data_IF_049321233095
#
_entry.id   IF_049321233095
#
_cell.length_a   1.000
_cell.length_b   1.000
_cell.length_c   1.000
_cell.angle_alpha   90.00
_cell.angle_beta   90.00
_cell.angle_gamma   90.00
#
_symmetry.space_group_name_H-M   'P 1'
#
loop_
_entity.id
_entity.type
_entity.pdbx_description
1 polymer ?
#
# COMPACT_ATOMS: atom_id res chain seq x y z
N UNK A 1 -27.03 37.60 37.01
CA UNK A 1 -27.12 37.17 35.73
C UNK A 1 -25.26 36.96 36.14
N UNK A 2 -24.54 35.92 35.99
CA UNK A 2 -23.05 35.83 36.44
C UNK A 2 -22.54 34.91 35.12
N UNK A 3 -21.51 36.17 34.59
CA UNK A 3 -21.18 35.43 33.84
C UNK A 3 -19.99 34.65 34.13
N UNK A 4 -20.03 33.13 33.55
CA UNK A 4 -19.40 32.16 33.98
C UNK A 4 -17.94 31.87 32.46
N UNK A 5 -16.99 32.81 32.51
CA UNK A 5 -16.03 32.78 31.84
C UNK A 5 -15.30 31.01 32.14
N UNK A 6 -15.51 30.30 31.30
CA UNK A 6 -15.02 28.76 31.11
C UNK A 6 -13.55 29.28 30.52
N UNK A 7 -12.68 29.27 31.77
CA UNK A 7 -11.44 29.34 30.88
C UNK A 7 -10.54 27.78 30.91
N UNK A 8 -10.25 27.22 29.81
CA UNK A 8 -9.64 25.90 29.50
C UNK A 8 -8.27 25.68 29.60
N UNK A 9 -8.17 25.53 31.08
CA UNK A 9 -6.75 25.54 31.85
C UNK A 9 -5.88 24.31 30.98
N UNK A 10 -5.13 24.40 30.41
CA UNK A 10 -4.41 23.39 29.54
C UNK A 10 -3.44 23.21 30.74
N UNK A 11 -3.69 21.96 31.27
CA UNK A 11 -2.03 21.43 32.17
C UNK A 11 -1.31 20.93 31.38
N UNK A 12 -0.13 21.40 31.50
CA UNK A 12 1.62 21.10 30.68
C UNK A 12 2.04 19.89 30.81
N UNK A 13 1.63 18.93 31.82
CA UNK A 13 2.42 17.67 32.79
C UNK A 13 1.51 16.62 32.10
N UNK A 14 0.26 16.22 31.15
CA UNK A 14 0.24 15.26 30.86
C UNK A 14 -0.35 15.68 29.30
N UNK A 15 0.36 16.59 28.14
CA UNK A 15 0.21 16.91 26.83
C UNK A 15 -0.12 15.94 25.78
N UNK A 16 -1.00 14.59 25.90
CA UNK A 16 -1.97 14.40 24.92
C UNK A 16 -1.87 15.50 23.93
N UNK A 17 -1.47 15.70 22.95
CA UNK A 17 -1.88 16.69 21.86
C UNK A 17 -3.51 16.51 21.79
N UNK A 18 -4.12 17.67 21.24
CA UNK A 18 -5.55 16.84 21.06
C UNK A 18 -5.59 15.91 19.66
N UNK A 19 -4.73 16.04 18.76
CA UNK A 19 -4.53 15.59 17.50
C UNK A 19 -4.43 13.58 17.95
N UNK A 20 -3.57 13.57 19.77
CA UNK A 20 -2.94 12.02 19.53
C UNK A 20 -4.46 11.49 20.83
N UNK A 21 -5.36 12.31 21.41
CA UNK A 21 -6.83 12.19 21.48
C UNK A 21 -7.59 11.98 20.74
N UNK A 22 -7.48 12.51 19.54
CA UNK A 22 -8.60 12.39 18.29
C UNK A 22 -7.44 10.74 17.73
N UNK A 23 -6.45 10.78 17.07
CA UNK A 23 -5.95 9.60 17.11
C UNK A 23 -6.76 8.38 18.24
N UNK A 24 -6.72 8.34 18.65
CA UNK A 24 -6.31 7.49 19.76
C UNK A 24 -8.14 6.78 20.03
N UNK A 25 -9.10 8.02 19.74
CA UNK A 25 -10.90 8.16 19.80
C UNK A 25 -11.20 6.98 18.50
N UNK A 26 -10.39 7.70 17.44
CA UNK A 26 -10.75 7.37 16.21
C UNK A 26 -10.92 5.70 16.25
N UNK A 27 -10.10 4.71 16.92
CA UNK A 27 -10.05 3.66 16.91
C UNK A 27 -11.48 2.91 17.53
N UNK A 28 -12.50 3.75 17.92
CA UNK A 28 -13.55 3.15 18.87
C UNK A 28 -15.21 4.42 18.64
N UNK A 29 -14.61 5.32 18.03
CA UNK A 29 -15.43 6.56 17.92
C UNK A 29 -15.54 7.00 16.36
N UNK A 30 -16.95 6.06 15.24
CA UNK A 30 -16.54 6.72 14.14
C UNK A 30 -16.80 8.05 13.32
N UNK A 31 -17.74 9.17 14.85
CA UNK A 31 -17.02 10.55 14.36
C UNK A 31 -15.82 10.86 14.92
N UNK A 32 -14.94 10.81 15.95
CA UNK A 32 -14.22 10.63 15.72
C UNK A 32 -12.86 10.11 14.48
N UNK A 33 -13.27 9.52 14.02
CA UNK A 33 -12.81 8.42 12.80
C UNK A 33 -13.04 9.71 11.86
N UNK A 34 -13.97 10.05 11.47
CA UNK A 34 -14.21 11.18 10.13
C UNK A 34 -13.88 12.32 10.75
N UNK A 35 -14.14 12.50 12.16
CA UNK A 35 -12.93 13.97 12.25
C UNK A 35 -11.53 13.83 11.50
N UNK A 36 -10.82 12.98 12.04
CA UNK A 36 -9.47 12.94 12.40
C UNK A 36 -9.45 12.43 10.41
N UNK A 37 -9.92 11.77 9.72
CA UNK A 37 -9.49 11.28 8.03
C UNK A 37 -10.12 13.27 7.30
N UNK A 38 -10.83 13.96 7.92
CA UNK A 38 -11.12 15.17 7.48
C UNK A 38 -10.25 16.19 7.61
N UNK A 39 -9.20 15.92 9.12
CA UNK A 39 -8.44 16.78 9.71
C UNK A 39 -7.32 16.63 8.66
N UNK A 40 -7.26 15.25 8.46
CA UNK A 40 -5.89 14.66 7.51
C UNK A 40 -6.03 14.83 6.17
N UNK A 41 -7.12 15.04 5.75
CA UNK A 41 -7.33 15.41 4.23
C UNK A 41 -6.80 17.00 3.41
N UNK A 42 -7.19 17.89 4.97
CA UNK A 42 -6.93 18.89 4.94
C UNK A 42 -5.64 19.70 4.91
N UNK A 43 -4.71 19.18 5.41
CA UNK A 43 -3.02 18.67 5.83
C UNK A 43 -2.66 18.78 4.52
N UNK A 44 -0.93 19.62 4.46
CA UNK A 44 -0.55 20.02 3.07
C UNK A 44 0.85 18.01 2.95
N UNK A 45 1.06 17.84 2.01
CA UNK A 45 1.81 16.64 1.64
C UNK A 45 2.85 16.57 3.11
N UNK A 46 3.86 17.30 3.31
CA UNK A 46 4.71 17.30 4.07
C UNK A 46 4.26 16.78 5.51
N UNK A 47 3.01 18.03 5.42
CA UNK A 47 2.36 18.01 7.50
C UNK A 47 1.76 16.54 7.29
N UNK A 48 1.35 15.54 6.64
CA UNK A 48 0.99 14.23 6.64
C UNK A 48 1.97 13.35 6.62
N UNK A 49 3.17 13.33 5.42
CA UNK A 49 4.43 12.65 5.99
C UNK A 49 4.54 12.11 7.13
N UNK A 50 4.91 13.54 8.00
CA UNK A 50 5.40 13.52 9.30
C UNK A 50 4.22 12.97 10.50
N UNK A 51 2.61 13.08 9.81
CA UNK A 51 1.82 12.66 10.47
C UNK A 51 2.38 10.69 10.60
N UNK A 52 2.03 10.79 9.65
CA UNK A 52 2.49 8.85 9.18
C UNK A 52 3.78 7.97 10.20
N UNK A 53 4.50 9.05 9.76
CA UNK A 53 5.47 8.88 10.57
C UNK A 53 5.35 8.47 12.29
N UNK A 54 4.75 9.51 12.58
CA UNK A 54 4.62 9.78 13.90
C UNK A 54 3.83 8.76 14.97
N UNK A 55 2.70 8.47 13.74
CA UNK A 55 1.49 7.13 14.15
C UNK A 55 1.72 5.96 13.66
N UNK A 56 3.32 5.44 13.30
CA UNK A 56 4.03 4.42 12.57
C UNK A 56 3.63 3.06 13.94
N UNK A 57 3.60 3.29 14.50
CA UNK A 57 3.45 2.44 15.83
C UNK A 57 1.57 1.84 16.08
N UNK A 58 0.61 2.89 15.33
CA UNK A 58 -0.82 2.98 15.83
C UNK A 58 -1.67 2.15 14.97
N UNK A 59 -1.62 0.96 13.91
CA UNK A 59 -2.06 0.52 13.16
C UNK A 59 -3.77 0.62 12.86
N UNK A 60 -4.55 0.40 13.66
CA UNK A 60 -5.77 1.46 13.73
C UNK A 60 -6.35 2.67 12.92
N UNK A 61 -4.66 3.68 13.45
CA UNK A 61 -4.82 4.57 12.88
C UNK A 61 -4.31 5.31 11.20
N UNK A 62 -3.45 4.16 11.25
CA UNK A 62 -2.65 4.23 9.94
C UNK A 62 -4.00 3.75 8.82
N UNK A 63 -4.71 2.68 9.07
CA UNK A 63 -5.72 1.87 8.74
C UNK A 63 -6.90 3.08 7.63
N UNK A 64 -7.47 3.54 9.17
CA UNK A 64 -8.24 4.93 8.60
C UNK A 64 -7.54 5.92 7.53
N UNK A 65 -6.17 6.37 7.75
CA UNK A 65 -5.72 7.35 7.08
C UNK A 65 -5.55 6.80 5.45
N UNK A 66 -5.08 5.38 5.45
CA UNK A 66 -5.01 4.76 4.15
C UNK A 66 -6.17 5.02 3.79
N UNK A 67 -7.59 4.63 4.25
CA UNK A 67 -8.92 5.10 3.20
C UNK A 67 -9.38 6.07 2.69
N UNK A 68 -8.68 7.40 3.30
CA UNK A 68 -9.03 8.75 2.66
C UNK A 68 -8.02 9.01 2.23
N UNK A 69 -6.51 8.44 2.14
CA UNK A 69 -4.99 9.08 1.11
C UNK A 69 -5.45 9.22 -0.20
N UNK A 70 -5.20 10.41 -1.00
CA UNK A 70 -5.54 10.24 -2.48
C UNK A 70 -3.84 10.43 -2.98
N UNK A 71 -3.23 10.74 -2.54
CA UNK A 71 -1.61 10.86 -2.90
C UNK A 71 -0.80 9.22 -2.88
N UNK A 72 -0.74 8.58 -4.13
CA UNK A 72 -0.38 7.40 -4.30
C UNK A 72 0.84 7.09 -3.15
N UNK A 73 1.99 7.55 -3.58
CA UNK A 73 3.52 7.63 -2.62
C UNK A 73 2.66 7.24 -1.08
N UNK A 74 1.86 8.46 -0.64
CA UNK A 74 1.57 7.95 0.65
C UNK A 74 0.94 7.34 1.50
N UNK A 75 0.23 7.60 0.36
CA UNK A 75 -1.03 5.83 0.71
C UNK A 75 0.28 4.80 0.75
N UNK A 76 0.94 4.50 -0.36
CA UNK A 76 1.95 3.21 -0.27
C UNK A 76 3.18 3.12 0.97
N UNK A 77 3.34 4.92 1.88
CA UNK A 77 4.38 4.68 3.21
C UNK A 77 3.30 4.37 3.96
N UNK A 78 2.08 4.28 4.31
CA UNK A 78 0.63 3.98 5.07
C UNK A 78 0.70 2.80 5.33
N UNK A 79 0.67 1.75 3.91
CA UNK A 79 0.60 0.30 3.98
C UNK A 79 1.65 -0.52 4.24
N UNK A 80 3.01 0.29 3.65
CA UNK A 80 4.22 -0.48 4.39
C UNK A 80 4.09 -0.08 5.81
N UNK A 81 3.61 0.86 6.36
CA UNK A 81 4.11 1.08 8.02
C UNK A 81 3.37 0.03 8.39
N UNK A 82 1.97 0.23 8.19
CA UNK A 82 0.79 -1.09 7.83
C UNK A 82 1.46 -2.70 8.13
N UNK A 83 2.21 -2.94 7.17
CA UNK A 83 2.44 -4.23 6.86
C UNK A 83 3.75 -4.72 8.15
N UNK A 84 4.89 -2.98 8.35
CA UNK A 84 5.68 -3.47 9.70
C UNK A 84 5.25 -3.45 10.82
N UNK A 85 3.90 -2.83 10.79
CA UNK A 85 3.23 -3.52 12.18
C UNK A 85 2.65 -5.16 11.73
N UNK A 86 1.92 -5.21 11.18
CA UNK A 86 1.17 -6.64 11.57
C UNK A 86 2.09 -7.96 11.17
N UNK A 87 1.37 -8.50 12.59
CA UNK A 87 2.78 -9.93 12.62
C UNK A 87 2.95 -10.96 11.63
N UNK A 88 2.01 -10.57 10.50
CA UNK A 88 1.81 -11.66 9.17
C UNK A 88 1.61 -11.01 8.18
N UNK A 89 2.32 -11.07 6.60
CA UNK A 89 1.48 -10.89 5.54
C UNK A 89 0.51 -12.32 5.61
N UNK A 90 -0.48 -11.52 5.06
CA UNK A 90 -1.60 -13.07 4.82
C UNK A 90 -1.49 -13.42 3.05
N UNK A 91 -0.57 -14.31 3.14
CA UNK A 91 0.31 -14.53 2.63
C UNK A 91 -0.24 -15.15 1.12
N UNK A 92 -2.24 -15.75 1.74
CA UNK A 92 -2.65 -17.05 1.27
C UNK A 92 -4.21 -16.14 0.18
N UNK A 93 -3.92 -14.79 -0.34
CA UNK A 93 -4.93 -13.92 -1.06
C UNK A 93 -4.32 -13.63 -1.94
N UNK A 94 -3.46 -13.25 -2.31
CA UNK A 94 -2.48 -12.75 -3.52
C UNK A 94 -3.21 -13.26 -4.72
N UNK A 95 -3.39 -12.20 -5.80
CA UNK A 95 -4.03 -12.86 -6.97
C UNK A 95 -3.20 -12.30 -8.26
N UNK A 96 -2.25 -13.49 -9.12
CA UNK A 96 -1.60 -13.11 -9.95
C UNK A 96 -2.20 -13.44 -11.36
N UNK A 97 -1.92 -12.70 -12.20
CA UNK A 97 -2.61 -12.69 -14.04
C UNK A 97 -0.58 -12.47 -14.54
N UNK A 98 -0.62 -13.98 -15.69
CA UNK A 98 0.73 -13.53 -16.51
C UNK A 98 0.41 -13.92 -18.14
N UNK A 99 0.43 -13.33 -18.71
CA UNK A 99 0.57 -13.46 -19.91
C UNK A 99 1.16 -13.36 -20.83
N UNK A 100 1.73 -13.71 -22.47
CA UNK A 100 2.70 -14.02 -23.72
C UNK A 100 3.43 -15.17 -23.05
N UNK A 101 4.89 -14.99 -23.76
CA UNK A 101 5.76 -16.37 -23.65
C UNK A 101 7.31 -15.30 -23.16
N UNK A 102 8.04 -16.38 -22.90
CA UNK A 102 9.42 -15.87 -22.61
C UNK A 102 10.01 -14.73 -22.84
N UNK A 103 9.60 -14.70 -24.74
CA UNK A 103 10.36 -13.29 -25.03
C UNK A 103 9.53 -12.00 -25.14
N UNK A 104 7.74 -12.15 -25.07
CA UNK A 104 7.22 -11.25 -24.82
C UNK A 104 6.00 -11.23 -23.84
N UNK A 105 5.89 -10.53 -22.49
CA UNK A 105 4.82 -11.23 -22.69
C UNK A 105 4.51 -10.07 -21.23
N UNK A 106 3.81 -10.72 -19.95
CA UNK A 106 3.94 -9.71 -18.64
C UNK A 106 3.37 -10.64 -17.79
N UNK A 107 3.06 -10.11 -16.51
CA UNK A 107 2.78 -10.33 -15.24
C UNK A 107 2.03 -8.97 -14.23
N UNK A 108 0.79 -9.30 -13.86
CA UNK A 108 -0.02 -8.46 -12.73
C UNK A 108 -0.14 -9.31 -11.72
N UNK A 109 0.40 -8.63 -10.62
CA UNK A 109 0.26 -9.09 -9.19
C UNK A 109 -0.30 -8.59 -8.31
N UNK A 110 -1.53 -8.95 -7.65
CA UNK A 110 -2.02 -8.11 -6.47
C UNK A 110 -2.01 -8.82 -5.46
N UNK A 111 -0.84 -8.26 -4.92
CA UNK A 111 -0.64 -8.17 -3.41
C UNK A 111 -2.09 -7.70 -2.02
N UNK A 112 -2.54 -8.14 -1.22
CA UNK A 112 -3.09 -7.73 -0.20
C UNK A 112 -2.43 -7.30 1.05
N UNK A 113 -2.97 -6.32 0.98
CA UNK A 113 -2.10 -5.30 2.28
C UNK A 113 -3.27 -5.61 3.79
N UNK A 114 -3.27 -4.48 4.66
CA UNK A 114 -3.60 -4.89 5.96
C UNK A 114 -5.64 -4.82 5.58
N UNK A 115 -6.37 -5.70 6.47
CA UNK A 115 -7.66 -5.57 5.77
C UNK A 115 -8.35 -6.16 3.75
N UNK A 116 -9.08 -5.17 3.43
CA UNK A 116 -9.45 -5.14 2.33
C UNK A 116 -8.52 -4.33 1.62
N UNK A 117 -7.75 -3.63 2.07
CA UNK A 117 -6.78 -3.23 0.82
C UNK A 117 -5.80 -3.98 -0.50
N UNK A 118 -5.47 -3.32 -1.72
CA UNK A 118 -4.06 -4.23 -1.85
C UNK A 118 -3.16 -3.29 -2.94
N UNK A 119 -2.29 -3.48 -3.11
CA UNK A 119 -1.34 -2.53 -3.71
C UNK A 119 -1.11 -3.92 -5.20
N UNK A 120 -0.77 -3.33 -6.16
CA UNK A 120 -0.93 -3.71 -7.85
C UNK A 120 0.41 -3.45 -8.37
N UNK A 121 1.18 -4.60 -8.76
CA UNK A 121 2.12 -4.55 -9.73
C UNK A 121 2.02 -4.74 -10.92
N UNK A 122 2.42 -4.48 -12.31
CA UNK A 122 2.08 -4.65 -13.43
C UNK A 122 3.73 -4.30 -14.37
N UNK A 123 3.90 -5.88 -14.64
CA UNK A 123 5.33 -5.78 -14.64
C UNK A 123 5.19 -6.60 -16.99
N UNK A 124 5.46 -5.95 -17.86
CA UNK A 124 5.70 -6.20 -18.94
C UNK A 124 7.12 -6.53 -19.60
N UNK A 125 7.28 -7.37 -20.66
CA UNK A 125 8.72 -7.24 -21.08
C UNK A 125 8.58 -7.78 -22.91
N UNK A 126 9.66 -7.43 -23.16
CA UNK A 126 9.80 -7.56 -24.58
C UNK A 126 11.60 -8.27 -24.95
N UNK A 127 12.04 -8.64 -25.74
CA UNK A 127 13.42 -8.97 -25.81
C UNK A 127 14.44 -8.33 -25.51
N UNK A 128 14.31 -6.63 -25.69
CA UNK A 128 14.76 -5.14 -25.52
C UNK A 128 14.63 -4.72 -24.32
N UNK A 129 13.18 -4.90 -23.84
CA UNK A 129 13.04 -4.17 -22.63
C UNK A 129 12.22 -4.50 -21.65
N UNK A 130 11.94 -3.95 -20.42
CA UNK A 130 11.05 -4.46 -19.23
C UNK A 130 10.69 -2.96 -18.17
N UNK A 131 9.09 -3.36 -18.53
CA UNK A 131 8.68 -1.86 -17.70
C UNK A 131 7.73 -2.65 -16.46
N UNK A 132 7.67 -1.53 -15.42
CA UNK A 132 7.39 -1.89 -14.68
C UNK A 132 6.34 -0.75 -14.09
N UNK A 133 5.08 -1.09 -13.01
CA UNK A 133 3.93 -0.03 -13.20
C UNK A 133 3.33 -0.20 -11.91
N UNK A 134 3.44 0.05 -10.63
CA UNK A 134 2.97 -0.09 -9.60
C UNK A 134 1.48 1.08 -9.56
N UNK A 135 0.50 0.62 -9.46
CA UNK A 135 -1.01 1.06 -9.32
C UNK A 135 -1.16 1.89 -8.16
N UNK A 136 -2.16 3.05 -7.89
CA UNK A 136 -2.80 3.35 -6.77
C UNK A 136 -3.23 2.25 -5.82
N UNK A 137 -3.19 2.13 -4.42
CA UNK A 137 -3.84 1.42 -3.90
C UNK A 137 -5.37 0.91 -3.89
N UNK A 138 -5.76 -0.02 -4.27
CA UNK A 138 -7.12 -0.36 -4.25
C UNK A 138 -7.43 -1.41 -3.52
N UNK A 139 -8.74 -1.65 -3.68
CA UNK A 139 -9.77 -2.78 -2.61
C UNK A 139 -10.01 -4.03 -3.47
N UNK A 140 -9.67 -4.97 -2.18
CA UNK A 140 -9.76 -6.61 -2.79
C UNK A 140 -11.32 -6.93 -3.37
N UNK A 141 -12.23 -6.03 -3.30
CA UNK A 141 -13.39 -6.90 -4.31
C UNK A 141 -13.39 -6.04 -5.31
N UNK A 142 -12.24 -5.02 -5.77
CA UNK A 142 -12.13 -4.26 -6.93
C UNK A 142 -11.05 -4.46 -8.06
N UNK A 143 -10.79 -6.34 -8.15
CA UNK A 143 -9.42 -6.60 -8.99
C UNK A 143 -9.59 -6.78 -10.40
N UNK A 144 -10.65 -7.44 -11.21
CA UNK A 144 -10.96 -6.38 -12.10
C UNK A 144 -11.23 -5.27 -12.78
N UNK A 145 -11.18 -4.30 -11.96
CA UNK A 145 -11.37 -2.48 -12.29
C UNK A 145 -9.50 -2.39 -12.28
N UNK A 146 -9.13 -2.96 -10.77
CA UNK A 146 -7.67 -2.85 -11.22
C UNK A 146 -6.57 -3.64 -12.29
N UNK A 147 -7.28 -4.79 -12.48
CA UNK A 147 -6.63 -5.48 -13.66
C UNK A 147 -6.50 -4.55 -15.17
N UNK A 148 -7.92 -3.96 -15.17
CA UNK A 148 -8.03 -2.91 -16.78
C UNK A 148 -7.42 -1.95 -16.33
N UNK A 149 -7.49 -0.83 -15.23
CA UNK A 149 -6.10 -0.13 -15.45
C UNK A 149 -5.15 -0.60 -15.20
N UNK A 150 -4.41 -1.69 -14.73
CA UNK A 150 -2.93 -1.73 -15.25
C UNK A 150 -2.90 -2.17 -16.64
N UNK A 151 -3.89 -2.42 -17.48
CA UNK A 151 -3.44 -2.41 -18.76
C UNK A 151 -3.24 -4.34 -18.69
N UNK A 152 -3.55 -5.26 -17.89
CA UNK A 152 -3.42 -6.49 -17.87
C UNK A 152 -4.45 -6.71 -19.48
N UNK A 153 -4.04 -7.67 -20.21
CA UNK A 153 -4.44 -7.87 -21.26
C UNK A 153 -5.69 -8.83 -20.73
N UNK A 154 -6.27 -9.06 -21.70
CA UNK A 154 -7.76 -9.87 -21.45
C UNK A 154 -7.59 -11.03 -21.63
N UNK A 155 -6.50 -11.80 -22.32
CA UNK A 155 -6.11 -13.06 -22.70
C UNK A 155 -4.98 -13.83 -21.46
N UNK A 156 -5.14 -12.86 -20.46
CA UNK A 156 -3.99 -12.67 -18.92
C UNK A 156 -4.90 -13.75 -18.36
N UNK A 157 -4.00 -14.73 -18.06
CA UNK A 157 -4.83 -16.22 -17.29
C UNK A 157 -4.44 -15.51 -15.64
N UNK A 158 -4.96 -15.73 -14.42
CA UNK A 158 -4.80 -16.26 -13.54
C UNK A 158 -3.79 -17.88 -13.15
N UNK A 159 -3.09 -17.17 -12.30
CA UNK A 159 -1.88 -18.43 -12.18
C UNK A 159 -1.22 -18.26 -10.55
N UNK A 160 -1.01 -18.89 -10.24
CA UNK A 160 -0.07 -19.39 -8.94
C UNK A 160 0.85 -17.87 -9.07
N UNK A 161 0.71 -17.18 -7.57
CA UNK A 161 1.58 -16.21 -7.69
C UNK A 161 3.31 -17.20 -7.64
N UNK A 162 3.57 -17.81 -7.47
CA UNK A 162 4.58 -18.52 -7.33
C UNK A 162 5.46 -18.72 -9.22
N UNK A 163 4.24 -18.60 -10.33
CA UNK A 163 4.22 -18.97 -11.36
C UNK A 163 5.02 -17.52 -12.24
N UNK A 164 3.60 -16.50 -11.55
CA UNK A 164 4.22 -15.12 -11.75
C UNK A 164 5.84 -14.38 -11.23
N UNK A 165 6.00 -14.98 -10.54
CA UNK A 165 7.08 -14.38 -9.58
C UNK A 165 8.21 -15.25 -10.42
N UNK A 166 8.19 -16.35 -10.85
CA UNK A 166 9.07 -16.80 -11.82
C UNK A 166 9.04 -16.47 -12.65
N UNK A 167 8.36 -16.26 -13.47
CA UNK A 167 8.33 -15.59 -14.75
C UNK A 167 8.69 -14.02 -14.99
N UNK A 168 8.45 -13.53 -14.08
CA UNK A 168 9.08 -12.38 -13.66
C UNK A 168 10.44 -11.92 -13.09
N UNK A 169 11.12 -13.22 -12.55
CA UNK A 169 12.50 -12.99 -12.16
C UNK A 169 13.20 -13.08 -13.30
N UNK A 170 12.98 -14.34 -14.32
CA UNK A 170 13.31 -14.27 -15.51
C UNK A 170 13.99 -13.55 -16.28
N UNK A 171 12.49 -12.42 -16.47
CA UNK A 171 12.11 -11.58 -17.35
C UNK A 171 13.27 -10.41 -16.79
N UNK A 172 13.19 -10.18 -15.58
CA UNK A 172 14.35 -9.25 -15.09
C UNK A 172 15.67 -9.22 -15.10
N UNK A 173 15.70 -10.79 -15.16
CA UNK A 173 17.29 -11.12 -14.84
C UNK A 173 18.01 -11.06 -15.98
N UNK A 174 17.25 -11.08 -17.31
CA UNK A 174 17.61 -11.13 -18.87
C UNK A 174 17.95 -10.02 -18.88
N UNK A 175 17.04 -9.05 -18.20
CA UNK A 175 17.34 -7.25 -18.50
C UNK A 175 18.36 -7.42 -17.88
N UNK A 176 18.80 -7.55 -17.01
CA UNK A 176 20.01 -7.05 -16.24
C UNK A 176 21.25 -7.66 -16.42
N UNK A 177 21.13 -8.89 -16.86
CA UNK A 177 22.38 -9.34 -17.85
C UNK A 177 22.46 -8.93 -19.35
N UNK A 178 21.76 -7.94 -19.80
CA UNK A 178 21.92 -7.42 -20.94
C UNK A 178 22.66 -5.84 -20.57
N UNK A 179 22.75 -5.84 -19.04
CA UNK A 179 23.64 -4.59 -18.62
C UNK A 179 22.41 -3.40 -18.52
N UNK A 180 21.45 -3.81 -17.95
CA UNK A 180 20.32 -2.90 -18.07
C UNK A 180 19.61 -3.13 -16.80
N UNK A 181 19.39 -1.47 -15.87
CA UNK A 181 19.03 -1.67 -14.44
C UNK A 181 17.73 -1.74 -14.32
N UNK A 182 17.25 -2.69 -13.51
CA UNK A 182 16.25 -3.24 -13.06
C UNK A 182 14.91 -2.18 -13.09
N UNK A 183 13.86 -1.79 -13.53
CA UNK A 183 12.81 -1.01 -12.98
C UNK A 183 12.87 -1.07 -11.73
N UNK A 184 12.68 0.37 -11.01
CA UNK A 184 12.61 1.07 -9.89
C UNK A 184 11.39 0.77 -8.98
N UNK A 185 9.93 0.63 -9.62
CA UNK A 185 8.48 0.37 -9.66
C UNK A 185 8.79 -1.68 -8.76
N UNK A 186 9.34 -2.33 -9.51
CA UNK A 186 9.84 -3.42 -8.28
C UNK A 186 10.48 -3.30 -7.23
N UNK A 187 10.69 -2.18 -6.52
CA UNK A 187 11.27 -2.57 -5.25
C UNK A 187 10.71 -2.62 -4.30
N UNK A 188 9.31 -2.28 -3.89
CA UNK A 188 8.34 -2.23 -3.24
C UNK A 188 7.73 -4.05 -3.15
N UNK A 189 7.83 -4.30 -4.10
CA UNK A 189 7.85 -5.83 -4.32
C UNK A 189 8.59 -6.71 -3.67
N UNK A 190 10.55 -6.54 -3.33
CA UNK A 190 11.61 -7.28 -3.52
C UNK A 190 11.09 -8.63 -2.55
N UNK A 191 9.95 -8.37 -1.52
CA UNK A 191 9.80 -9.48 -0.47
C UNK A 191 9.05 -10.39 -1.30
N UNK A 192 8.54 -10.20 -2.58
CA UNK A 192 7.45 -11.66 -3.93
C UNK A 192 8.95 -12.36 -4.28
N UNK A 193 10.33 -12.63 -3.97
CA UNK A 193 11.21 -12.97 -4.10
C UNK A 193 12.20 -13.66 -3.35
N UNK A 194 11.64 -13.16 -1.95
CA UNK A 194 12.02 -14.31 -0.99
C UNK A 194 11.72 -15.71 -0.60
N UNK A 195 12.49 -16.63 -0.12
CA UNK A 195 12.32 -17.77 0.13
C UNK A 195 11.12 -17.93 0.93
N UNK A 196 10.02 -18.63 0.66
CA UNK A 196 8.66 -18.44 1.72
C UNK A 196 9.45 -19.88 2.66
N UNK A 197 9.44 -19.42 3.46
CA UNK A 197 10.37 -20.38 5.00
C UNK A 197 8.81 -21.07 5.36
N UNK A 198 8.70 -22.11 4.47
CA UNK A 198 7.70 -23.37 5.12
C UNK A 198 8.20 -23.25 6.17
N UNK A 199 7.26 -23.37 7.34
CA UNK A 199 6.96 -24.33 8.69
C UNK A 199 7.42 -25.50 8.50
#
# INVERSE_FOLDING_TARGET
MTDRHLELVWDAESATTPFEVLIAAAGRDPEAAAGLALAYADMPAPAREKLVESIASSPNALLLLLGVERDPELARKIAEALQASAAQPSEDRDVAFAWGDGQHGGVGIVRHLHGDFVDTLRVSWTPTDVEAQVLPIGRADDIEALRTRAAVPDDARRVPREIAVDAMTEALWRHHRAGRAIPPDVQPFAELFSPTRRP
#
